data_IF_362218478721
#
_entry.id   IF_362218478721
#
_cell.length_a   1.000
_cell.length_b   1.000
_cell.length_c   1.000
_cell.angle_alpha   90.00
_cell.angle_beta   90.00
_cell.angle_gamma   90.00
#
_symmetry.space_group_name_H-M   'P 1'
#
loop_
_entity.id
_entity.type
_entity.pdbx_description
1 polymer ?
#
# COMPACT_ATOMS: atom_id res chain seq x y z
N UNK A 1 11.79 30.67 -31.83
CA UNK A 1 11.13 29.45 -31.94
C UNK A 1 11.02 28.64 -30.55
N UNK A 2 10.04 28.46 -30.14
CA UNK A 2 9.27 27.90 -28.56
C UNK A 2 9.51 26.61 -28.92
N UNK A 3 10.50 25.88 -28.43
CA UNK A 3 9.64 24.41 -28.14
C UNK A 3 9.03 24.26 -27.04
N UNK A 4 8.04 24.00 -26.67
CA UNK A 4 7.41 23.64 -25.77
C UNK A 4 7.33 21.95 -25.36
N UNK A 5 7.70 21.34 -24.21
CA UNK A 5 7.78 19.97 -24.27
C UNK A 5 7.02 19.34 -23.87
N UNK A 6 6.79 18.45 -24.41
CA UNK A 6 5.26 17.47 -24.55
C UNK A 6 4.87 17.09 -22.95
N UNK A 7 3.45 16.92 -22.79
CA UNK A 7 2.51 16.31 -21.71
C UNK A 7 3.43 14.73 -21.42
N UNK A 8 3.89 15.18 -19.83
CA UNK A 8 3.58 13.35 -19.50
C UNK A 8 2.43 13.29 -19.18
N UNK A 9 2.23 12.17 -20.11
CA UNK A 9 0.66 11.09 -20.08
C UNK A 9 1.04 10.98 -18.64
N UNK A 10 -0.06 11.32 -17.66
CA UNK A 10 -0.45 10.52 -16.04
C UNK A 10 -0.67 8.77 -16.59
N UNK A 11 -0.92 8.10 -16.98
CA UNK A 11 -1.19 6.75 -16.87
C UNK A 11 -1.50 6.68 -15.37
N UNK A 12 -2.72 6.06 -15.21
CA UNK A 12 -3.89 6.42 -14.30
C UNK A 12 -3.70 5.17 -12.78
N UNK A 13 -3.77 6.65 -11.79
CA UNK A 13 -3.90 6.57 -10.38
C UNK A 13 -4.25 5.00 -9.76
N UNK A 14 -5.24 4.70 -10.29
CA UNK A 14 -6.10 3.28 -10.05
C UNK A 14 -5.21 2.45 -10.46
N UNK A 15 -4.18 1.99 -11.90
CA UNK A 15 -3.42 0.90 -11.45
C UNK A 15 -2.92 0.92 -10.21
N UNK A 16 -1.71 1.87 -10.10
CA UNK A 16 -1.08 1.98 -8.65
C UNK A 16 -1.89 1.80 -7.96
N UNK A 17 -3.09 2.42 -7.38
CA UNK A 17 -4.09 2.32 -6.00
C UNK A 17 -3.70 0.74 -6.13
N UNK A 18 -4.57 0.06 -6.84
CA UNK A 18 -4.47 -1.53 -6.72
C UNK A 18 -3.96 -2.23 -6.62
N UNK A 19 -2.74 -2.13 -7.48
CA UNK A 19 -1.21 -2.84 -6.63
C UNK A 19 -0.73 -2.21 -5.52
N UNK A 20 -0.98 -0.90 -5.04
CA UNK A 20 -0.68 -0.67 -3.44
C UNK A 20 -1.41 -1.51 -2.46
N UNK A 21 -3.40 -1.96 -2.74
CA UNK A 21 -3.65 -2.48 -2.07
C UNK A 21 -3.63 -3.85 -1.96
N UNK A 22 -3.05 -4.52 -2.86
CA UNK A 22 -2.67 -5.75 -3.42
C UNK A 22 -1.28 -6.39 -2.35
N UNK A 23 -0.68 -5.35 -2.17
CA UNK A 23 0.79 -5.04 -1.70
C UNK A 23 0.77 -5.26 -0.70
N UNK A 24 -0.12 -4.20 -0.07
CA UNK A 24 -0.51 -4.58 1.73
C UNK A 24 -1.69 -5.53 2.19
N UNK A 25 -1.91 -5.85 1.35
CA UNK A 25 -2.94 -7.66 1.65
C UNK A 25 -1.80 -8.65 1.54
N UNK A 26 -0.83 -8.70 0.92
CA UNK A 26 0.43 -10.02 0.62
C UNK A 26 1.15 -9.84 2.19
N UNK A 27 1.49 -8.27 2.23
CA UNK A 27 2.07 -7.88 3.26
C UNK A 27 1.28 -8.29 4.81
N UNK A 28 0.58 -8.12 4.82
CA UNK A 28 -0.41 -8.44 6.23
C UNK A 28 -0.53 -9.75 6.19
N UNK A 29 -1.01 -10.61 5.26
CA UNK A 29 -0.98 -12.22 5.50
C UNK A 29 0.35 -12.29 6.37
N UNK A 30 1.37 -12.07 5.37
CA UNK A 30 2.76 -12.71 5.80
C UNK A 30 3.04 -12.11 7.10
N UNK A 31 2.79 -10.85 7.54
CA UNK A 31 2.88 -10.03 9.07
C UNK A 31 2.20 -10.99 10.08
N UNK A 32 0.74 -11.31 9.56
CA UNK A 32 0.07 -11.91 10.73
C UNK A 32 0.56 -13.51 10.35
N UNK A 33 0.84 -14.52 9.85
CA UNK A 33 1.03 -15.64 9.98
C UNK A 33 3.08 -16.02 9.96
N UNK A 34 3.82 -14.44 9.99
CA UNK A 34 4.78 -14.96 10.93
C UNK A 34 5.07 -14.58 12.38
N UNK A 35 3.92 -13.35 13.10
CA UNK A 35 4.66 -12.93 14.35
C UNK A 35 3.61 -12.51 14.97
N UNK A 36 2.10 -13.28 14.15
CA UNK A 36 0.60 -13.46 14.97
C UNK A 36 0.13 -12.26 14.58
N UNK A 37 -1.29 -11.85 15.25
CA UNK A 37 -2.13 -10.54 15.10
C UNK A 37 -1.56 -9.65 16.32
N UNK A 38 -1.83 -10.02 17.36
CA UNK A 38 -1.02 -8.95 18.86
C UNK A 38 0.37 -7.92 17.65
N UNK A 39 1.23 -9.16 17.69
CA UNK A 39 2.45 -8.33 17.45
C UNK A 39 2.64 -7.67 16.12
N UNK A 40 1.80 -7.36 14.99
CA UNK A 40 1.55 -6.80 13.59
C UNK A 40 1.34 -5.83 13.72
N UNK A 41 1.88 -4.72 13.24
CA UNK A 41 1.49 -3.21 12.80
C UNK A 41 1.31 -2.88 11.66
N UNK A 42 0.17 -1.95 11.80
CA UNK A 42 -0.10 -0.94 10.36
C UNK A 42 1.22 -0.81 9.98
N UNK A 43 2.42 0.49 10.70
CA UNK A 43 3.85 -0.06 10.30
C UNK A 43 4.38 -0.98 9.40
N UNK A 44 4.91 -1.65 10.54
CA UNK A 44 4.82 -3.58 10.28
C UNK A 44 4.87 -3.74 8.77
N UNK A 45 3.26 -3.91 8.16
CA UNK A 45 2.68 -4.29 7.08
C UNK A 45 3.30 -3.23 6.12
N UNK A 46 3.28 -2.00 6.08
CA UNK A 46 3.33 -0.82 5.09
C UNK A 46 5.10 -1.15 4.76
N UNK A 47 5.62 -0.86 5.78
CA UNK A 47 7.34 -1.48 5.27
C UNK A 47 7.50 -2.93 5.11
N UNK A 48 6.47 -3.38 5.05
CA UNK A 48 6.73 -4.96 3.87
C UNK A 48 6.46 -4.79 2.91
N UNK A 49 5.25 -3.93 3.20
CA UNK A 49 4.55 -3.82 1.25
C UNK A 49 5.76 -2.76 0.62
N UNK A 50 6.45 -2.45 0.64
CA UNK A 50 8.07 -1.67 0.42
C UNK A 50 6.51 -0.06 0.09
N UNK A 51 5.79 0.49 1.22
CA UNK A 51 5.12 1.50 1.08
C UNK A 51 4.98 2.63 2.43
N UNK A 52 5.26 3.72 2.22
CA UNK A 52 4.74 4.93 3.73
C UNK A 52 3.76 4.21 4.12
N UNK A 53 3.93 4.48 6.02
CA UNK A 53 2.84 3.94 6.36
C UNK A 53 1.66 5.05 6.41
N UNK A 54 1.60 5.98 6.13
CA UNK A 54 0.95 7.36 5.39
C UNK A 54 -0.13 5.93 4.44
N UNK A 55 0.85 5.68 3.53
CA UNK A 55 -0.02 5.08 2.39
C UNK A 55 -1.08 3.52 2.77
N UNK A 56 -0.44 3.30 3.86
CA UNK A 56 -1.19 1.86 4.19
C UNK A 56 -2.71 3.06 5.24
N UNK A 57 -2.73 4.03 5.74
CA UNK A 57 -4.10 4.43 6.20
C UNK A 57 -5.19 4.90 4.63
N UNK A 58 -4.25 5.42 3.82
CA UNK A 58 -4.99 5.57 2.52
C UNK A 58 -6.07 4.46 2.34
N UNK A 59 -5.79 3.29 2.56
CA UNK A 59 -6.20 2.15 1.91
C UNK A 59 -6.78 1.27 3.09
N UNK A 60 -6.49 1.45 4.61
CA UNK A 60 -7.13 0.43 5.39
C UNK A 60 -6.66 1.60 6.86
N UNK A 61 -7.78 1.71 7.79
CA UNK A 61 -7.97 2.45 8.94
C UNK A 61 -7.31 1.66 10.31
N UNK A 62 -6.95 0.33 9.67
CA UNK A 62 -6.59 -0.43 11.23
C UNK A 62 -5.59 -1.71 10.34
N UNK A 63 -5.16 -2.18 11.29
CA UNK A 63 -4.36 -4.11 10.91
C UNK A 63 -5.88 -4.61 10.64
N UNK A 64 -6.82 -4.55 11.96
CA UNK A 64 -8.44 -5.33 11.89
C UNK A 64 -8.77 -5.00 10.34
N UNK A 65 -8.79 -3.88 9.99
CA UNK A 65 -9.88 -3.79 8.33
C UNK A 65 -9.03 -4.80 7.01
N UNK A 66 -7.66 -4.42 7.37
CA UNK A 66 -7.18 -4.95 6.24
C UNK A 66 -7.06 -6.50 6.90
N UNK A 67 -7.08 -6.96 7.84
CA UNK A 67 -7.72 -8.69 7.80
C UNK A 67 -9.02 -9.01 7.46
N UNK A 68 -9.82 -8.21 7.75
CA UNK A 68 -11.07 -8.74 7.59
C UNK A 68 -11.50 -8.51 5.99
N UNK A 69 -10.78 -8.03 4.76
CA UNK A 69 -10.46 -8.67 3.56
C UNK A 69 -10.18 -9.68 2.85
#
# INVERSE_FOLDING_TARGET
>A
MAVTSESRVRVPSQDRALRTREALLRAGDREFSARGYAATTAKGIAERADVATGSFYQYFVSKDALLRE
#
